data_IF_782960026666
#
_entry.id   IF_782960026666
#
_cell.length_a   1.000
_cell.length_b   1.000
_cell.length_c   1.000
_cell.angle_alpha   90.00
_cell.angle_beta   90.00
_cell.angle_gamma   90.00
#
_symmetry.space_group_name_H-M   'P 1'
#
loop_
_entity.id
_entity.type
_entity.pdbx_description
1 polymer ?
#
# COMPACT_ATOMS: atom_id res chain seq x y z
N UNK A 1 1.52 -12.97 -12.34
CA UNK A 1 0.79 -12.92 -11.35
C UNK A 1 -0.32 -11.40 -11.52
N UNK A 2 -1.43 -11.17 -10.82
CA UNK A 2 -2.13 -10.47 -11.17
C UNK A 2 -2.38 -8.98 -10.15
N UNK A 3 -2.22 -8.11 -10.45
CA UNK A 3 -1.99 -7.02 -9.41
C UNK A 3 -3.15 -6.35 -9.00
N UNK A 4 -4.02 -6.31 -7.65
CA UNK A 4 -5.20 -5.93 -7.09
C UNK A 4 -5.31 -4.08 -7.42
N UNK A 5 -4.82 -3.51 -7.78
CA UNK A 5 -4.91 -1.95 -7.92
C UNK A 5 -4.86 -1.83 -9.44
N UNK A 6 -4.11 -2.04 -10.28
CA UNK A 6 -4.50 -1.84 -11.92
C UNK A 6 -5.00 -3.08 -12.81
N UNK A 7 -4.98 -3.92 -11.76
CA UNK A 7 -5.41 -5.66 -13.27
C UNK A 7 -4.63 -5.88 -13.67
N UNK A 8 -3.66 -5.40 -13.88
CA UNK A 8 -2.70 -5.58 -15.20
C UNK A 8 -1.28 -7.41 -14.63
N UNK A 9 -0.85 -8.30 -15.06
CA UNK A 9 -0.15 -9.19 -15.20
C UNK A 9 0.94 -8.27 -14.83
N UNK A 10 1.68 -8.66 -13.73
CA UNK A 10 3.08 -9.07 -13.56
C UNK A 10 3.98 -10.06 -13.23
N UNK A 11 5.35 -10.11 -13.52
CA UNK A 11 5.98 -11.11 -13.10
C UNK A 11 6.19 -10.78 -11.45
N UNK A 12 6.27 -10.11 -11.06
CA UNK A 12 6.27 -9.77 -9.44
C UNK A 12 5.06 -9.02 -8.86
N UNK A 13 4.75 -9.39 -7.35
CA UNK A 13 3.94 -8.89 -6.94
C UNK A 13 3.80 -8.61 -5.55
N UNK A 14 4.21 -7.34 -4.77
CA UNK A 14 4.44 -7.06 -3.13
C UNK A 14 3.28 -6.83 -2.85
N UNK A 15 3.69 -7.16 -1.65
CA UNK A 15 2.48 -7.44 -0.54
C UNK A 15 2.27 -5.85 -0.18
N UNK A 16 0.99 -5.19 0.10
CA UNK A 16 1.05 -3.82 0.47
C UNK A 16 0.43 -3.91 1.71
N UNK A 17 1.01 -3.56 2.74
CA UNK A 17 0.84 -3.42 4.27
C UNK A 17 -0.19 -2.07 4.45
N UNK A 18 -1.57 -1.81 5.30
CA UNK A 18 -2.00 -0.70 5.30
C UNK A 18 -1.72 -0.41 7.00
N UNK A 19 -2.11 0.92 6.95
CA UNK A 19 -1.83 1.57 8.47
C UNK A 19 -2.35 0.67 9.80
N UNK A 20 -1.46 0.99 10.72
CA UNK A 20 -1.50 0.73 12.18
C UNK A 20 -2.41 -0.14 12.66
N UNK A 21 -3.75 0.55 12.14
CA UNK A 21 -5.21 0.16 12.89
C UNK A 21 -5.66 -0.42 11.79
N UNK A 22 -5.24 -1.29 11.00
CA UNK A 22 -5.63 -2.40 9.82
C UNK A 22 -5.24 -3.71 10.33
N UNK A 23 -6.42 -4.28 10.82
CA UNK A 23 -6.90 -5.66 11.29
C UNK A 23 -5.60 -6.47 10.20
N UNK A 24 -4.74 -7.20 10.74
CA UNK A 24 -4.14 -7.87 9.29
C UNK A 24 -4.52 -9.50 9.63
N UNK A 25 -5.14 -9.56 10.95
CA UNK A 25 -5.91 -10.75 10.70
C UNK A 25 -7.30 -11.15 10.04
N UNK A 26 -8.14 -10.29 9.93
CA UNK A 26 -9.20 -9.81 9.29
C UNK A 26 -8.89 -9.34 8.06
N UNK A 27 -8.27 -8.86 7.07
CA UNK A 27 -8.27 -8.24 6.04
C UNK A 27 -7.51 -9.36 5.10
N UNK A 28 -8.04 -9.11 3.50
CA UNK A 28 -7.38 -9.83 2.81
C UNK A 28 -6.24 -9.22 2.20
N UNK A 29 -5.23 -10.11 1.80
CA UNK A 29 -3.71 -9.15 1.71
C UNK A 29 -3.77 -8.75 0.37
N UNK A 30 -3.32 -7.61 0.26
CA UNK A 30 -3.52 -6.69 -1.50
C UNK A 30 -2.07 -6.86 -1.93
N UNK A 31 -2.18 -7.63 -3.18
CA UNK A 31 -1.01 -7.39 -3.64
C UNK A 31 -0.69 -6.47 -4.62
N UNK A 32 -0.02 -6.21 -5.12
CA UNK A 32 0.74 -5.09 -6.15
C UNK A 32 1.63 -5.36 -6.97
N UNK A 33 1.43 -4.74 -8.10
CA UNK A 33 2.61 -4.98 -9.21
C UNK A 33 3.80 -3.57 -8.44
N UNK A 34 5.34 -3.69 -8.57
CA UNK A 34 6.05 -3.03 -8.24
C UNK A 34 5.74 -0.98 -8.03
N UNK A 35 4.89 -0.92 -9.13
CA UNK A 35 4.57 0.79 -9.60
C UNK A 35 3.51 0.80 -8.72
N UNK A 36 2.53 0.11 -8.91
CA UNK A 36 1.04 0.48 -7.41
C UNK A 36 1.87 0.10 -5.82
N UNK A 37 2.82 -0.46 -5.88
CA UNK A 37 3.37 -0.58 -4.25
C UNK A 37 3.82 0.88 -3.86
N UNK A 38 4.90 1.28 -4.52
CA UNK A 38 5.60 2.32 -4.59
C UNK A 38 4.84 3.25 -4.35
N UNK A 39 3.77 3.79 -5.25
CA UNK A 39 3.13 4.46 -5.17
C UNK A 39 2.01 4.97 -3.55
N UNK A 40 1.86 3.79 -3.76
CA UNK A 40 0.84 3.41 -2.30
C UNK A 40 1.91 3.37 -0.98
N UNK A 41 3.41 3.50 -1.12
CA UNK A 41 4.40 3.77 0.16
C UNK A 41 4.95 5.16 0.41
N UNK A 42 4.92 5.60 -0.80
CA UNK A 42 5.04 7.11 -0.65
C UNK A 42 3.92 7.65 -0.49
N UNK A 43 3.00 7.63 -0.29
CA UNK A 43 1.39 8.45 -0.48
C UNK A 43 1.43 8.09 0.88
N UNK A 44 1.69 7.03 1.82
CA UNK A 44 2.30 6.81 3.68
C UNK A 44 3.06 7.96 3.40
N UNK A 45 4.37 8.20 3.55
CA UNK A 45 5.23 9.22 3.54
C UNK A 45 5.09 10.60 3.72
N UNK A 46 4.32 10.92 2.72
CA UNK A 46 3.21 11.82 2.72
C UNK A 46 2.26 12.49 3.58
N UNK A 47 1.59 11.26 4.19
CA UNK A 47 0.26 11.37 5.15
C UNK A 47 1.23 11.53 6.48
N UNK A 48 2.24 11.17 6.91
CA UNK A 48 3.14 11.07 8.22
C UNK A 48 3.26 12.07 8.36
N UNK A 49 3.84 13.08 7.57
CA UNK A 49 4.26 14.69 7.45
C UNK A 49 3.41 15.78 7.89
N UNK A 50 1.59 15.00 7.35
CA UNK A 50 0.75 16.40 7.49
C UNK A 50 0.53 16.68 9.31
N UNK A 51 0.78 15.30 10.02
CA UNK A 51 0.08 14.87 11.56
C UNK A 51 1.37 15.43 12.33
N UNK A 52 2.68 15.87 11.96
CA UNK A 52 3.27 16.79 13.13
C UNK A 52 3.10 18.05 12.91
N UNK A 53 2.38 18.75 12.38
CA UNK A 53 2.10 20.28 12.45
C UNK A 53 0.95 20.92 13.65
N UNK A 54 1.65 21.25 15.06
CA UNK A 54 0.69 22.09 15.93
C UNK A 54 0.86 23.25 15.61
N UNK A 55 -0.44 24.33 14.88
CA UNK A 55 -0.59 25.15 15.07
C UNK A 55 -1.71 25.50 15.30
#
# INVERSE_FOLDING_TARGET
MRCDTCKQESAVVMRVVIAKDYNRSMSRPIFNCPSCFDQKEQSKDRATKRRTSPA
#
